data_IF_823960342319
#
_entry.id   IF_823960342319
#
_cell.length_a   1.000
_cell.length_b   1.000
_cell.length_c   1.000
_cell.angle_alpha   90.00
_cell.angle_beta   90.00
_cell.angle_gamma   90.00
#
_symmetry.space_group_name_H-M   'P 1'
#
loop_
_entity.id
_entity.type
_entity.pdbx_description
1 polymer ?
#
# COMPACT_ATOMS: atom_id res chain seq x y z
N UNK A 1 -2.65 4.33 31.81
CA UNK A 1 -3.64 4.61 30.75
C UNK A 1 -3.20 4.51 29.38
N UNK A 2 -3.44 2.94 28.61
CA UNK A 2 -3.26 2.77 27.02
C UNK A 2 -3.92 3.61 26.24
N UNK A 3 -3.19 4.21 25.15
CA UNK A 3 -3.89 4.62 23.86
C UNK A 3 -4.40 3.80 23.19
N UNK A 4 -5.86 4.30 23.05
CA UNK A 4 -6.63 3.32 21.97
C UNK A 4 -6.28 3.12 20.44
N UNK A 5 -6.39 2.47 19.35
CA UNK A 5 -5.81 2.80 18.39
C UNK A 5 -6.55 3.59 17.48
N UNK A 6 -7.67 4.16 17.72
CA UNK A 6 -7.96 5.48 17.20
C UNK A 6 -7.48 6.97 17.58
N UNK A 7 -7.03 7.04 18.52
CA UNK A 7 -5.91 7.72 19.97
C UNK A 7 -5.03 8.08 19.09
N UNK A 8 -4.23 6.76 18.40
CA UNK A 8 -2.76 6.31 17.62
C UNK A 8 -3.21 7.31 16.42
N UNK A 9 -4.49 6.83 15.22
CA UNK A 9 -4.53 7.17 14.31
C UNK A 9 -4.70 8.51 13.84
N UNK A 10 -5.32 9.47 14.93
CA UNK A 10 -5.42 10.94 15.55
C UNK A 10 -4.13 10.86 15.47
N UNK A 11 -3.28 10.83 16.41
CA UNK A 11 -2.13 11.19 16.81
C UNK A 11 -1.43 11.64 15.36
N UNK A 12 -1.19 10.32 14.36
CA UNK A 12 -0.65 10.60 13.34
C UNK A 12 -1.01 10.78 12.46
N UNK A 13 -2.34 10.93 12.19
CA UNK A 13 -2.68 12.15 11.25
C UNK A 13 -2.33 13.64 11.30
N UNK A 14 -2.07 14.27 12.95
CA UNK A 14 -1.66 15.00 13.35
C UNK A 14 -0.12 15.57 13.23
N UNK A 15 0.28 14.49 13.41
CA UNK A 15 1.76 14.65 13.37
C UNK A 15 2.53 14.96 11.86
N UNK A 16 1.45 14.19 10.76
CA UNK A 16 1.62 14.09 9.19
C UNK A 16 1.29 15.51 8.95
N UNK A 17 0.55 16.45 9.36
CA UNK A 17 -0.14 17.42 9.00
C UNK A 17 0.85 18.70 9.84
N UNK A 18 1.73 18.05 10.71
CA UNK A 18 2.63 19.53 11.28
C UNK A 18 4.09 18.71 10.88
N UNK A 19 4.16 18.40 9.69
CA UNK A 19 5.53 17.65 9.01
C UNK A 19 6.45 16.70 9.79
N UNK A 20 5.93 16.62 11.01
CA UNK A 20 6.31 15.62 12.16
C UNK A 20 6.50 13.88 11.39
N UNK A 21 7.02 13.74 10.25
CA UNK A 21 6.70 12.54 10.05
C UNK A 21 7.52 11.62 10.63
N UNK A 22 8.88 11.11 11.11
CA UNK A 22 9.00 10.03 11.71
C UNK A 22 7.97 9.29 13.09
N UNK A 23 7.37 10.91 13.81
CA UNK A 23 6.34 10.85 15.13
C UNK A 23 5.20 10.21 14.36
N UNK A 24 4.33 10.22 12.76
CA UNK A 24 3.63 10.03 12.60
C UNK A 24 3.29 8.44 12.23
N UNK A 25 4.44 8.22 11.28
CA UNK A 25 4.58 6.75 11.38
C UNK A 25 5.27 5.64 12.52
N UNK A 26 5.41 6.29 13.51
CA UNK A 26 5.63 5.53 14.81
C UNK A 26 4.19 5.43 15.23
N UNK A 27 3.20 6.39 15.04
CA UNK A 27 1.91 6.68 15.82
C UNK A 27 1.19 5.32 14.83
N UNK A 28 0.87 5.71 13.60
CA UNK A 28 0.71 4.61 12.57
C UNK A 28 1.00 3.19 12.90
N UNK A 29 2.26 2.85 13.41
CA UNK A 29 2.49 1.48 13.17
C UNK A 29 2.05 0.94 14.93
N UNK A 30 1.85 2.01 15.86
CA UNK A 30 1.24 1.67 16.87
C UNK A 30 -0.22 1.60 16.66
N UNK A 31 -1.10 2.22 16.00
CA UNK A 31 -2.15 1.87 15.34
C UNK A 31 -2.56 0.12 15.15
N UNK A 32 -1.64 -0.01 13.72
CA UNK A 32 -1.46 -0.83 13.12
C UNK A 32 -1.32 -2.21 14.25
N UNK A 33 -0.53 -2.18 15.11
CA UNK A 33 0.00 -3.36 15.97
C UNK A 33 -1.42 -4.05 16.64
N UNK A 34 -2.50 -2.84 17.18
CA UNK A 34 -3.68 -2.46 17.74
C UNK A 34 -4.52 -3.18 17.20
N UNK A 35 -4.80 -2.60 15.58
CA UNK A 35 -5.92 -2.93 14.61
C UNK A 35 -5.34 -2.25 13.45
N UNK A 36 -5.92 -3.25 12.26
CA UNK A 36 -5.69 -2.74 10.86
C UNK A 36 -6.64 -1.64 10.74
N UNK A 37 -5.71 -0.63 10.13
CA UNK A 37 -6.20 0.64 9.62
C UNK A 37 -6.38 1.28 7.90
N UNK A 38 -6.83 1.44 7.21
CA UNK A 38 -6.87 1.32 5.76
C UNK A 38 -5.92 2.92 5.83
N UNK A 39 -5.94 3.94 6.81
CA UNK A 39 -5.74 5.21 6.79
C UNK A 39 -4.57 5.58 7.22
N UNK A 40 -4.04 4.78 8.54
CA UNK A 40 -2.77 4.52 9.13
C UNK A 40 -1.77 3.70 8.16
N UNK A 41 -2.28 2.41 7.29
CA UNK A 41 -1.29 1.67 6.21
C UNK A 41 -1.32 3.06 4.99
N UNK A 42 -1.75 3.70 4.42
CA UNK A 42 -1.69 4.64 3.51
C UNK A 42 -1.25 5.72 4.16
N UNK A 43 -0.87 6.23 5.09
CA UNK A 43 -0.18 7.19 5.60
C UNK A 43 1.79 6.19 5.30
N UNK A 44 1.93 5.12 5.87
CA UNK A 44 2.97 4.83 5.97
C UNK A 44 3.40 4.28 4.30
N UNK A 45 2.61 3.80 3.95
CA UNK A 45 2.67 3.51 2.66
C UNK A 45 3.60 4.72 1.87
N UNK A 46 2.68 6.16 1.90
CA UNK A 46 3.95 7.42 1.23
C UNK A 46 5.58 7.51 1.93
N UNK A 47 5.29 6.75 3.22
CA UNK A 47 7.11 6.70 3.18
C UNK A 47 7.89 5.43 2.64
N UNK A 48 7.13 4.67 2.63
CA UNK A 48 7.82 3.23 1.65
C UNK A 48 8.23 3.75 0.22
N UNK A 49 7.01 4.42 -0.75
CA UNK A 49 7.36 4.86 -1.65
C UNK A 49 8.57 5.95 -1.50
N UNK A 50 8.83 6.94 -0.75
CA UNK A 50 9.70 7.82 -0.48
C UNK A 50 10.95 6.90 -0.04
N UNK A 51 11.15 5.60 0.55
CA UNK A 51 12.16 4.93 1.46
C UNK A 51 12.85 4.11 -0.14
N UNK A 52 11.81 3.74 -1.38
CA UNK A 52 11.76 3.06 -2.56
C UNK A 52 11.29 1.71 -1.57
N UNK A 53 11.07 0.83 -0.45
CA UNK A 53 10.81 0.14 -0.02
C UNK A 53 9.66 -0.92 -0.28
N UNK A 54 10.71 -1.46 -1.82
CA UNK A 54 9.47 -2.37 -2.71
C UNK A 54 8.65 -2.97 -2.45
N UNK A 55 8.91 -4.24 -1.34
CA UNK A 55 8.53 -5.48 -0.81
C UNK A 55 7.27 -4.90 0.39
N UNK A 56 7.56 -4.21 0.84
CA UNK A 56 6.81 -3.25 1.66
C UNK A 56 5.58 -2.45 0.82
N UNK A 57 5.89 -1.63 0.08
CA UNK A 57 5.02 -1.22 -0.68
C UNK A 57 4.06 -2.18 -1.37
N UNK A 58 4.77 -3.13 -1.93
CA UNK A 58 3.85 -4.68 -2.36
C UNK A 58 3.14 -4.67 -1.19
N UNK A 59 3.42 -4.94 -0.15
CA UNK A 59 2.32 -5.61 1.07
C UNK A 59 1.68 -5.02 1.40
N UNK A 60 1.73 -3.44 1.19
CA UNK A 60 0.95 -2.62 2.03
C UNK A 60 -0.45 -2.23 1.11
N UNK A 61 0.29 -2.08 -0.56
CA UNK A 61 -0.61 -2.64 -1.62
C UNK A 61 -1.74 -3.64 -1.56
N UNK A 62 -1.15 -4.64 -1.57
CA UNK A 62 -1.84 -5.66 -1.15
C UNK A 62 -3.33 -5.63 -0.20
N UNK A 63 -2.56 -5.05 0.97
CA UNK A 63 -3.59 -4.92 2.04
C UNK A 63 -4.73 -4.10 1.86
N UNK A 64 -4.28 -2.57 1.23
CA UNK A 64 -5.29 -2.16 1.01
C UNK A 64 -6.39 -2.28 -0.16
N UNK A 65 -5.69 -2.62 -1.35
CA UNK A 65 -6.56 -3.50 -2.28
C UNK A 65 -7.74 -4.49 -1.66
N UNK A 66 -7.54 -5.53 -0.61
CA UNK A 66 -8.13 -6.37 -0.04
C UNK A 66 -9.02 -5.05 0.64
N UNK A 67 -8.83 -4.73 1.50
CA UNK A 67 -9.48 -3.80 2.17
C UNK A 67 -10.64 -3.03 1.53
N UNK A 68 -10.36 -2.44 0.13
CA UNK A 68 -11.55 -1.90 -0.76
C UNK A 68 -12.12 -2.70 -1.35
N UNK A 69 -11.73 -3.91 -1.81
CA UNK A 69 -12.78 -4.87 -2.18
C UNK A 69 -13.87 -5.55 -1.63
N UNK A 70 -13.37 -5.66 0.12
CA UNK A 70 -14.31 -5.39 1.23
C UNK A 70 -15.19 -4.64 1.02
N UNK A 71 -15.37 -3.56 0.57
CA UNK A 71 -16.10 -2.69 0.45
C UNK A 71 -16.59 -2.38 -0.53
N UNK A 72 -17.06 -3.19 -1.49
CA UNK A 72 -17.54 -3.55 -2.96
C UNK A 72 -16.62 -2.33 -3.70
N UNK A 73 -15.67 -1.90 -3.25
CA UNK A 73 -14.63 -0.71 -4.08
C UNK A 73 -13.90 -1.50 -4.95
N UNK A 74 -13.83 -1.90 -6.04
CA UNK A 74 -12.97 -2.32 -6.85
C UNK A 74 -11.61 -1.82 -7.90
N UNK A 75 -11.97 -0.20 -7.32
CA UNK A 75 -10.83 0.64 -8.22
C UNK A 75 -10.64 1.84 -7.55
N UNK A 76 -9.24 2.16 -7.36
CA UNK A 76 -9.05 3.25 -6.67
C UNK A 76 -7.37 4.19 -7.35
N UNK A 77 -7.74 4.91 -7.59
CA UNK A 77 -6.97 5.81 -8.60
C UNK A 77 -5.27 6.38 -7.78
N UNK A 78 -5.17 5.91 -6.78
CA UNK A 78 -4.41 6.01 -5.71
C UNK A 78 -3.73 5.02 -5.78
N UNK A 79 -3.86 4.23 -5.60
CA UNK A 79 -3.83 2.67 -5.45
C UNK A 79 -3.02 2.43 -6.97
N UNK A 80 -3.69 2.27 -7.96
CA UNK A 80 -3.17 2.58 -9.49
C UNK A 80 -1.78 3.02 -9.54
N UNK A 81 -1.88 4.63 -9.00
CA UNK A 81 -0.86 5.27 -8.99
C UNK A 81 0.91 4.78 -8.72
N UNK A 82 0.30 4.32 -7.26
CA UNK A 82 1.61 3.82 -6.41
C UNK A 82 1.89 2.25 -7.13
N UNK A 83 0.92 1.57 -7.70
CA UNK A 83 1.49 0.28 -8.98
C UNK A 83 2.39 0.42 -9.83
N UNK A 84 1.20 1.89 -10.66
CA UNK A 84 2.26 2.28 -11.79
C UNK A 84 3.72 2.91 -11.37
N UNK A 85 3.91 3.36 -10.39
CA UNK A 85 4.90 4.17 -10.12
C UNK A 85 6.27 2.96 -9.87
N UNK A 86 5.69 2.11 -9.10
CA UNK A 86 6.56 0.79 -8.79
C UNK A 86 6.99 -0.24 -9.79
N UNK A 87 6.09 -0.31 -11.04
CA UNK A 87 6.64 -1.04 -11.96
C UNK A 87 7.28 -0.14 -12.83
N UNK A 88 7.65 0.94 -13.33
CA UNK A 88 8.06 1.98 -13.97
C UNK A 88 9.50 2.13 -13.03
N UNK A 89 9.78 2.02 -11.49
CA UNK A 89 11.13 1.76 -10.89
C UNK A 89 11.41 0.38 -11.22
N UNK A 90 11.11 -0.79 -11.15
CA UNK A 90 11.12 -1.91 -10.38
C UNK A 90 11.02 -2.95 -11.73
N UNK A 91 10.45 -2.43 -12.41
CA UNK A 91 9.65 -3.74 -13.95
C UNK A 91 8.48 -4.39 -13.58
N UNK A 92 7.70 -4.79 -14.33
CA UNK A 92 6.66 -5.74 -14.14
C UNK A 92 6.64 -6.77 -13.76
N UNK A 93 7.92 -8.03 -14.03
CA UNK A 93 7.80 -9.11 -14.04
C UNK A 93 8.49 -8.77 -12.15
N UNK A 94 9.44 -7.87 -12.00
CA UNK A 94 9.66 -8.11 -10.01
C UNK A 94 8.74 -8.11 -9.56
N UNK A 95 8.01 -7.32 -9.50
CA UNK A 95 6.36 -6.91 -9.01
C UNK A 95 5.75 -8.16 -8.92
N UNK A 96 5.66 -8.54 -10.13
CA UNK A 96 4.66 -9.84 -10.35
C UNK A 96 5.53 -10.94 -9.23
N UNK A 97 6.77 -11.33 -9.38
CA UNK A 97 7.42 -12.45 -8.56
C UNK A 97 7.25 -12.08 -7.25
N UNK A 98 7.66 -11.28 -7.08
CA UNK A 98 7.23 -10.40 -5.03
C UNK A 98 6.03 -10.63 -4.92
N UNK A 99 4.73 -10.50 -5.43
CA UNK A 99 3.32 -10.62 -5.12
C UNK A 99 3.14 -12.26 -5.11
N UNK A 100 3.32 -12.82 -6.31
CA UNK A 100 3.68 -14.45 -5.99
C UNK A 100 4.40 -14.89 -4.56
N UNK A 101 5.36 -14.56 -4.73
CA UNK A 101 5.87 -15.30 -3.01
C UNK A 101 5.54 -14.94 -1.76
N UNK A 102 4.54 -13.93 -1.61
CA UNK A 102 3.39 -13.38 -0.66
C UNK A 102 2.57 -14.56 0.21
N UNK A 103 2.68 -16.10 -0.78
CA UNK A 103 1.96 -17.08 -0.04
C UNK A 103 0.22 -16.78 0.47
N UNK A 104 -0.28 -16.03 -0.39
CA UNK A 104 -1.58 -15.56 0.07
C UNK A 104 -2.36 -16.24 -0.73
N UNK A 105 -3.66 -16.51 -0.61
CA UNK A 105 -5.10 -16.92 -1.50
C UNK A 105 -4.88 -16.71 -2.76
N UNK A 106 -4.99 -17.26 -3.98
CA UNK A 106 -4.89 -16.79 -5.08
C UNK A 106 -6.09 -15.65 -5.54
N UNK A 107 -7.11 -15.89 -4.95
CA UNK A 107 -8.13 -14.48 -5.26
C UNK A 107 -7.71 -12.93 -4.89
N UNK A 108 -6.86 -13.38 -3.55
CA UNK A 108 -6.04 -11.52 -3.05
C UNK A 108 -5.14 -11.32 -4.29
N UNK A 109 -3.92 -12.18 -4.88
CA UNK A 109 -3.37 -11.85 -6.03
C UNK A 109 -3.80 -11.33 -7.25
N UNK A 110 -5.11 -12.11 -7.19
CA UNK A 110 -5.74 -11.64 -8.56
C UNK A 110 -6.14 -10.22 -8.59
N UNK A 111 -6.71 -10.22 -7.35
CA UNK A 111 -7.05 -8.34 -7.13
C UNK A 111 -6.21 -7.20 -7.37
N UNK A 112 -4.58 -7.99 -6.72
CA UNK A 112 -3.19 -6.81 -7.30
C UNK A 112 -3.10 -6.90 -9.11
N UNK A 113 -3.15 -8.39 -9.21
CA UNK A 113 -2.51 -8.73 -10.75
C UNK A 113 -3.54 -7.82 -11.62
N UNK A 114 -4.71 -7.26 -11.24
CA UNK A 114 -5.59 -6.61 -12.12
C UNK A 114 -5.49 -5.06 -12.46
N UNK A 115 -4.48 -4.73 -11.28
CA UNK A 115 -3.57 -3.13 -11.65
C UNK A 115 -3.01 -3.17 -12.49
N UNK A 116 -2.42 -4.44 -11.92
CA UNK A 116 -0.86 -4.44 -12.55
C UNK A 116 -1.51 -4.76 -14.58
N UNK A 117 -2.60 -5.60 -14.80
CA UNK A 117 -2.41 -5.70 -16.24
C UNK A 117 -3.46 -4.44 -16.75
N UNK A 118 -3.88 -3.07 -16.10
CA UNK A 118 -4.45 -2.37 -16.53
C UNK A 118 -3.26 -1.24 -16.48
N UNK A 119 -2.18 -0.95 -15.94
CA UNK A 119 -0.99 -0.82 -16.32
C UNK A 119 -0.47 -1.49 -17.73
N UNK A 120 -0.21 -2.67 -18.26
CA UNK A 120 0.14 -3.13 -19.30
C UNK A 120 -0.71 -3.20 -20.31
N UNK A 121 -2.22 -2.85 -20.26
CA UNK A 121 -3.45 -2.75 -21.24
C UNK A 121 -2.98 -1.23 -21.72
N UNK A 122 -2.54 -0.34 -21.09
CA UNK A 122 -2.01 1.22 -21.18
C UNK A 122 -1.09 1.33 -21.82
N UNK A 123 -0.40 0.38 -21.87
CA UNK A 123 1.51 0.39 -22.10
C UNK A 123 2.30 1.41 -21.51
N UNK A 124 1.84 1.83 -20.05
CA UNK A 124 2.94 2.55 -19.27
C UNK A 124 4.39 2.04 -19.38
N UNK A 125 4.99 2.74 -19.09
CA UNK A 125 6.54 2.41 -19.08
C UNK A 125 6.85 1.46 -17.87
N UNK A 126 7.66 0.72 -18.48
CA UNK A 126 8.03 -0.81 -17.49
C UNK A 126 7.50 -1.83 -17.68
N UNK A 127 6.07 -1.53 -18.27
CA UNK A 127 5.59 -3.08 -18.53
C UNK A 127 5.82 -4.20 -19.95
N UNK A 128 7.03 -3.41 -20.35
CA UNK A 128 7.60 -4.29 -21.92
C UNK A 128 8.88 -5.43 -21.02
N UNK A 129 8.09 -6.52 -20.49
CA UNK A 129 8.98 -7.84 -19.83
C UNK A 129 7.91 -8.92 -19.42
#
# INVERSE_FOLDING_TARGET
YKKSAEEWEILGSLAERLQHVDEAVEAYRACLSIRFSPKALAGILRVFEKTKSTRETVASVIRLVTWQYRWYSEFSPELLHTIRTLIEDEGAVKVRSIIQATSLPQNVLDLTHHYAALCATFRSSGTDG
#
